data_IF_540192558808
#
_entry.id   IF_540192558808
#
_cell.length_a   1.000
_cell.length_b   1.000
_cell.length_c   1.000
_cell.angle_alpha   90.00
_cell.angle_beta   90.00
_cell.angle_gamma   90.00
#
_symmetry.space_group_name_H-M   'P 1'
#
loop_
_entity.id
_entity.type
_entity.pdbx_description
1 polymer ?
#
# COMPACT_ATOMS: atom_id res chain seq x y z
N UNK A 1 9.07 4.44 -8.54
CA UNK A 1 8.36 3.19 -9.06
C UNK A 1 7.87 3.09 -7.07
N UNK A 2 6.37 2.65 -6.97
CA UNK A 2 6.03 3.11 -6.20
C UNK A 2 6.77 2.45 -4.70
N UNK A 3 6.11 3.40 -3.33
CA UNK A 3 6.68 2.29 -2.16
C UNK A 3 5.24 2.36 -1.44
N UNK A 4 5.62 1.15 -0.90
CA UNK A 4 4.54 0.44 0.54
C UNK A 4 4.52 1.57 1.55
N UNK A 5 3.16 1.80 1.67
CA UNK A 5 2.78 2.90 2.69
C UNK A 5 3.22 2.13 3.83
N UNK A 6 2.70 0.79 4.28
CA UNK A 6 3.52 0.37 5.33
C UNK A 6 4.65 -0.46 5.81
N UNK A 7 5.26 -0.97 4.65
CA UNK A 7 6.87 -1.58 4.48
C UNK A 7 7.79 -0.34 3.95
N UNK A 8 7.34 0.48 3.42
CA UNK A 8 8.32 1.52 3.26
C UNK A 8 9.01 0.92 2.01
N UNK A 9 9.35 0.18 1.32
CA UNK A 9 10.29 -0.33 0.68
C UNK A 9 9.44 -0.07 -0.88
N UNK A 10 10.69 0.21 -1.73
CA UNK A 10 10.38 0.37 -3.31
C UNK A 10 10.23 -0.77 -4.10
N UNK A 11 8.98 -1.09 -4.51
CA UNK A 11 8.68 -2.04 -5.94
C UNK A 11 7.93 -1.97 -7.47
N UNK A 12 8.24 -2.71 -7.87
CA UNK A 12 8.06 -3.02 -9.24
C UNK A 12 6.37 -2.81 -9.34
N UNK A 13 5.68 -1.96 -9.66
CA UNK A 13 4.20 -1.83 -10.19
C UNK A 13 3.69 -2.90 -10.56
N UNK A 14 4.38 -3.56 -11.70
CA UNK A 14 3.73 -5.00 -11.64
C UNK A 14 3.69 -6.03 -10.98
N UNK A 15 4.43 -5.64 -9.78
CA UNK A 15 4.40 -7.39 -8.53
C UNK A 15 3.99 -6.63 -7.83
N UNK A 16 3.25 -5.50 -7.72
CA UNK A 16 2.53 -4.75 -6.24
C UNK A 16 1.25 -5.22 -6.34
N UNK A 17 0.75 -5.26 -5.19
CA UNK A 17 -0.79 -5.40 -5.05
C UNK A 17 -1.33 -4.00 -4.52
N UNK A 18 -2.78 -3.46 -5.64
CA UNK A 18 -2.62 -2.49 -5.86
C UNK A 18 -3.96 -2.36 -4.96
N UNK A 19 -4.22 -1.50 -3.97
CA UNK A 19 -5.41 -1.20 -3.12
C UNK A 19 -5.84 0.56 -3.65
N UNK A 20 -7.49 0.95 -3.87
CA UNK A 20 -7.81 2.16 -4.10
C UNK A 20 -8.45 2.24 -3.24
N UNK A 21 -7.98 3.68 -2.48
CA UNK A 21 -8.70 3.64 -1.10
C UNK A 21 -9.02 5.22 -0.93
N UNK A 22 -9.84 5.91 -1.33
CA UNK A 22 -10.36 7.31 -1.20
C UNK A 22 -10.19 8.06 -2.16
N UNK A 23 -10.28 7.60 -3.56
CA UNK A 23 -9.80 8.28 -4.42
C UNK A 23 -7.97 7.61 -5.19
N UNK A 24 -7.38 7.52 -4.20
CA UNK A 24 -5.70 7.30 -4.58
C UNK A 24 -5.74 6.42 -4.42
N UNK A 25 -3.98 5.62 -5.54
CA UNK A 25 -4.02 4.21 -5.40
C UNK A 25 -2.94 3.96 -4.47
N UNK A 26 -2.83 3.07 -3.84
CA UNK A 26 -1.63 2.41 -3.15
C UNK A 26 -1.64 1.18 -3.42
N UNK A 27 -0.08 0.94 -3.40
CA UNK A 27 0.76 -0.08 -3.73
C UNK A 27 0.65 -1.17 -2.36
N UNK A 28 0.95 -1.94 -2.42
CA UNK A 28 1.05 -2.81 -1.33
C UNK A 28 2.41 -4.07 -1.61
N UNK A 29 3.62 -4.67 -1.14
CA UNK A 29 3.97 -5.69 -1.50
C UNK A 29 3.58 -7.16 -0.96
N UNK A 30 2.00 -7.44 0.01
CA UNK A 30 2.22 -8.30 0.10
C UNK A 30 0.37 -8.05 0.32
N UNK A 31 -0.18 -9.07 0.61
CA UNK A 31 -1.52 -8.94 1.52
C UNK A 31 -1.58 -8.74 2.73
N UNK A 32 -0.65 -8.96 3.91
CA UNK A 32 -0.23 -8.90 4.98
C UNK A 32 0.10 -7.37 5.08
N UNK A 33 0.31 -6.75 4.14
CA UNK A 33 0.40 -4.58 4.06
C UNK A 33 -0.67 -4.25 3.76
N UNK A 34 -1.29 -5.15 2.94
CA UNK A 34 -2.63 -4.35 2.57
C UNK A 34 -3.89 -4.13 3.90
N UNK A 35 -3.88 -5.65 4.68
CA UNK A 35 -4.61 -5.99 5.73
C UNK A 35 -4.10 -4.69 6.43
N UNK A 36 -3.26 -4.61 6.93
CA UNK A 36 -2.57 -3.51 8.03
C UNK A 36 -3.20 -2.45 7.80
N UNK A 37 -3.06 -1.82 6.62
CA UNK A 37 -3.38 -0.64 5.91
C UNK A 37 -4.82 -0.76 6.25
N UNK A 38 -5.70 -1.40 5.68
CA UNK A 38 -7.10 -1.08 5.88
C UNK A 38 -7.84 -0.99 7.02
N UNK A 39 -6.73 -1.89 7.94
CA UNK A 39 -7.46 -1.71 9.55
C UNK A 39 -6.59 -0.17 10.34
N UNK A 40 -5.88 0.15 9.77
CA UNK A 40 -5.36 1.76 10.37
C UNK A 40 -5.01 2.35 9.06
N UNK A 41 -5.91 2.95 8.51
CA UNK A 41 -5.69 3.88 7.01
C UNK A 41 -4.74 5.17 7.37
N UNK A 42 -5.24 5.79 8.90
CA UNK A 42 -5.27 7.15 9.01
C UNK A 42 -3.78 6.96 9.21
N UNK A 43 -2.90 6.15 9.98
CA UNK A 43 -1.76 5.92 10.02
C UNK A 43 -0.88 5.23 9.40
N UNK A 44 -1.28 4.94 7.60
CA UNK A 44 -0.41 5.28 6.62
C UNK A 44 -0.56 5.82 5.69
N UNK A 45 -2.04 6.56 5.85
CA UNK A 45 -2.34 7.44 4.84
C UNK A 45 -1.83 8.55 4.68
N UNK A 46 -1.51 9.01 3.59
CA UNK A 46 -0.85 10.36 3.66
C UNK A 46 -1.81 11.75 3.08
#
# INVERSE_FOLDING_TARGET
>A
MPVDPVCGIEMDESLALIHEHDGKKYYFCCNGCKKIFIKKPKKYKK
#
